data_IF_641540499037
#
_entry.id   IF_641540499037
#
_cell.length_a   1.000
_cell.length_b   1.000
_cell.length_c   1.000
_cell.angle_alpha   90.00
_cell.angle_beta   90.00
_cell.angle_gamma   90.00
#
_symmetry.space_group_name_H-M   'P 1'
#
loop_
_entity.id
_entity.type
_entity.pdbx_description
1 polymer ?
#
# COMPACT_ATOMS: atom_id res chain seq x y z
N UNK A 1 49.79 3.45 -26.31
CA UNK A 1 49.07 4.91 -26.63
C UNK A 1 47.94 4.50 -27.49
N UNK A 2 46.94 5.06 -27.64
CA UNK A 2 46.05 5.83 -26.70
C UNK A 2 44.79 5.38 -26.40
N UNK A 3 44.39 5.80 -25.19
CA UNK A 3 42.94 6.30 -24.77
C UNK A 3 41.89 6.23 -25.51
N UNK A 4 40.84 5.52 -25.42
CA UNK A 4 39.95 5.64 -26.39
C UNK A 4 38.94 6.21 -25.44
N UNK A 5 38.58 7.76 -25.50
CA UNK A 5 37.63 8.18 -25.15
C UNK A 5 36.00 7.72 -24.84
N UNK A 6 35.29 6.63 -23.76
CA UNK A 6 34.44 6.36 -23.60
C UNK A 6 33.50 8.11 -23.94
N UNK A 7 32.91 8.83 -24.96
CA UNK A 7 32.12 9.97 -24.77
C UNK A 7 30.60 8.83 -24.15
N UNK A 8 30.39 9.42 -22.71
CA UNK A 8 28.97 9.22 -22.53
C UNK A 8 28.04 10.23 -22.95
N UNK A 9 27.23 9.29 -24.01
CA UNK A 9 26.25 10.06 -24.31
C UNK A 9 25.12 11.16 -23.65
N UNK A 10 25.42 12.05 -23.11
CA UNK A 10 24.99 13.22 -22.40
C UNK A 10 24.05 13.75 -23.04
N UNK A 11 23.08 12.72 -23.51
CA UNK A 11 21.69 13.18 -24.00
C UNK A 11 20.61 12.03 -24.21
N UNK A 12 19.91 11.78 -22.50
CA UNK A 12 18.58 10.76 -22.83
C UNK A 12 18.20 11.95 -22.05
N UNK A 13 17.22 12.34 -22.52
CA UNK A 13 15.98 13.14 -22.17
C UNK A 13 15.28 12.07 -21.04
N UNK A 14 15.33 12.52 -19.93
CA UNK A 14 14.55 12.20 -18.63
C UNK A 14 13.04 11.68 -18.73
N UNK A 15 12.17 12.08 -19.99
CA UNK A 15 11.26 12.06 -20.78
C UNK A 15 10.44 11.02 -20.27
N UNK A 16 9.78 10.62 -19.47
CA UNK A 16 8.97 9.16 -19.18
C UNK A 16 8.32 8.84 -20.96
N UNK A 17 8.39 7.87 -21.37
CA UNK A 17 7.38 7.15 -22.65
C UNK A 17 6.02 6.94 -22.16
N UNK A 18 5.15 7.67 -22.70
CA UNK A 18 3.36 7.18 -22.93
C UNK A 18 3.81 5.69 -23.01
N UNK A 19 2.72 4.85 -21.73
CA UNK A 19 2.94 3.04 -21.84
C UNK A 19 1.52 3.15 -22.18
N UNK A 20 0.92 1.65 -22.62
CA UNK A 20 -0.72 1.39 -22.69
C UNK A 20 -1.21 0.67 -21.10
N UNK A 21 -1.60 1.45 -20.42
CA UNK A 21 -1.91 1.02 -19.53
C UNK A 21 -2.88 -0.41 -19.51
N UNK A 22 -3.26 -0.42 -19.91
CA UNK A 22 -4.34 -2.12 -19.85
C UNK A 22 -3.11 -3.59 -20.80
N UNK A 23 -2.04 -3.16 -21.82
CA UNK A 23 -1.17 -4.09 -21.60
C UNK A 23 -0.24 -4.47 -20.77
N UNK A 24 0.32 -3.10 -19.89
CA UNK A 24 1.35 -3.18 -18.62
C UNK A 24 0.44 -3.73 -17.83
N UNK A 25 -0.68 -3.66 -17.65
CA UNK A 25 -1.22 -4.94 -16.34
C UNK A 25 -1.12 -5.87 -16.77
N UNK A 26 -1.82 -6.38 -18.02
CA UNK A 26 -1.53 -7.95 -18.79
C UNK A 26 -0.33 -8.37 -18.81
N UNK A 27 0.40 -7.85 -18.88
CA UNK A 27 2.30 -8.14 -18.46
C UNK A 27 2.63 -8.31 -17.37
N UNK A 28 2.03 -7.68 -16.38
CA UNK A 28 2.37 -7.55 -14.87
C UNK A 28 1.60 -8.38 -13.84
N UNK A 29 -0.02 -9.44 -14.86
CA UNK A 29 -1.01 -10.10 -14.13
C UNK A 29 0.13 -10.84 -12.89
N UNK A 30 0.75 -11.64 -13.37
CA UNK A 30 1.90 -12.29 -12.22
C UNK A 30 2.19 -11.85 -11.12
N UNK A 31 2.39 -10.52 -11.50
CA UNK A 31 3.01 -9.59 -9.82
C UNK A 31 1.81 -9.19 -9.17
N UNK A 32 0.90 -9.34 -9.75
CA UNK A 32 -0.86 -8.91 -8.74
C UNK A 32 -1.33 -9.59 -8.05
N UNK A 33 -0.58 -10.69 -8.19
CA UNK A 33 -0.96 -11.82 -7.08
C UNK A 33 -0.10 -12.08 -6.16
N UNK A 34 -0.53 -12.83 -4.69
CA UNK A 34 0.13 -13.34 -4.02
C UNK A 34 1.53 -14.18 -4.72
N UNK A 35 2.23 -14.15 -3.58
CA UNK A 35 2.91 -13.14 -2.55
C UNK A 35 3.59 -11.60 -2.92
N UNK A 36 3.03 -11.48 -4.25
CA UNK A 36 3.72 -9.81 -4.08
C UNK A 36 2.71 -8.80 -3.95
N UNK A 37 1.71 -8.96 -5.07
CA UNK A 37 0.24 -8.41 -4.70
C UNK A 37 0.68 -7.01 -5.34
N UNK A 38 1.59 -6.30 -5.71
CA UNK A 38 1.62 -5.07 -6.14
C UNK A 38 3.42 -4.43 -7.04
N UNK A 39 2.62 -3.45 -8.18
CA UNK A 39 4.21 -3.25 -8.58
C UNK A 39 4.15 -2.10 -9.41
N UNK A 40 5.20 -1.21 -8.98
CA UNK A 40 5.21 0.30 -9.30
C UNK A 40 5.82 -0.12 -10.90
N UNK A 41 4.62 0.95 -11.56
CA UNK A 41 4.56 1.07 -12.66
C UNK A 41 6.06 1.97 -13.48
N UNK A 42 6.48 2.92 -12.48
CA UNK A 42 7.89 3.74 -13.18
C UNK A 42 8.49 3.68 -11.39
N UNK A 43 9.96 3.38 -11.58
CA UNK A 43 11.12 3.29 -10.23
C UNK A 43 11.21 5.13 -9.68
N UNK A 44 11.15 5.83 -10.37
CA UNK A 44 12.06 6.87 -10.44
C UNK A 44 10.52 8.20 -10.77
N UNK A 45 9.30 8.49 -10.28
CA UNK A 45 8.39 9.50 -10.69
C UNK A 45 8.44 10.00 -9.75
N UNK A 46 7.77 11.49 -10.02
CA UNK A 46 7.66 12.51 -8.86
C UNK A 46 6.34 12.50 -7.94
N UNK A 47 5.84 11.20 -8.75
CA UNK A 47 4.63 10.50 -7.61
C UNK A 47 4.97 8.92 -7.58
N UNK A 48 4.57 7.92 -6.58
CA UNK A 48 4.47 6.61 -6.98
C UNK A 48 3.29 6.40 -7.51
N UNK A 49 2.96 5.81 -8.69
CA UNK A 49 2.35 5.21 -9.45
C UNK A 49 2.23 3.84 -9.24
N UNK A 50 1.57 3.30 -8.64
CA UNK A 50 1.40 1.36 -8.52
C UNK A 50 -0.16 1.02 -8.71
N UNK A 51 0.62 -0.18 -9.40
CA UNK A 51 -0.80 -1.35 -9.47
C UNK A 51 -0.73 -2.00 -8.57
N UNK A 52 -2.17 -2.44 -7.76
CA UNK A 52 -2.26 -2.97 -6.86
C UNK A 52 -2.97 -4.39 -6.83
N UNK A 53 -2.92 -5.43 -6.65
CA UNK A 53 -4.46 -6.89 -7.41
C UNK A 53 -4.82 -7.13 -5.69
N UNK A 54 -5.21 -8.10 -6.30
CA UNK A 54 -5.37 -9.02 -4.84
C UNK A 54 -5.92 -10.77 -5.21
N UNK A 55 -5.99 -11.12 -4.66
CA UNK A 55 -6.67 -11.09 -3.25
C UNK A 55 -5.10 -10.73 -1.69
N UNK A 56 -5.99 -9.77 -1.12
CA UNK A 56 -5.32 -9.84 0.03
C UNK A 56 -5.41 -9.52 1.17
N UNK A 57 -5.00 -10.07 2.46
CA UNK A 57 -5.75 -10.39 3.91
C UNK A 57 -4.91 -9.55 4.90
N UNK A 58 -5.26 -8.06 4.99
CA UNK A 58 -4.72 -7.14 6.21
C UNK A 58 -5.63 -6.53 7.23
N UNK A 59 -5.22 -6.43 8.31
CA UNK A 59 -5.83 -6.00 9.49
C UNK A 59 -5.10 -4.55 9.99
N UNK A 60 -3.94 -4.26 9.36
CA UNK A 60 -3.33 -3.14 9.95
C UNK A 60 -3.91 -1.98 9.01
N UNK A 61 -3.62 -1.09 9.52
CA UNK A 61 -3.91 0.56 9.13
C UNK A 61 -2.86 1.07 8.28
N UNK A 62 -3.43 1.35 7.10
CA UNK A 62 -1.71 2.24 7.01
C UNK A 62 -2.47 4.10 7.32
N UNK A 63 -1.32 4.75 7.76
CA UNK A 63 -1.17 6.54 8.20
C UNK A 63 -0.45 6.63 7.02
N UNK A 64 -0.45 8.04 6.63
CA UNK A 64 0.19 8.35 5.02
C UNK A 64 -0.10 9.78 5.63
N UNK A 65 0.75 10.74 5.93
CA UNK A 65 0.79 12.30 5.44
C UNK A 65 -0.16 12.74 4.59
N UNK A 66 -0.09 12.19 3.67
CA UNK A 66 0.09 12.74 1.72
C UNK A 66 -1.41 12.39 1.64
N UNK A 67 -2.21 12.49 0.79
CA UNK A 67 -3.20 11.96 0.14
C UNK A 67 -3.17 10.84 -0.48
N UNK A 68 -3.56 9.97 -0.72
CA UNK A 68 -3.90 8.91 -1.69
C UNK A 68 -5.00 8.95 -2.84
N UNK A 69 -4.50 8.86 -3.98
CA UNK A 69 -5.68 8.33 -4.93
C UNK A 69 -5.80 7.34 -5.87
N UNK A 70 -6.94 6.83 -5.91
CA UNK A 70 -7.25 5.25 -6.26
C UNK A 70 -8.54 5.18 -7.00
N UNK A 71 -7.93 4.62 -8.26
CA UNK A 71 -8.40 4.32 -9.53
C UNK A 71 -9.04 2.68 -9.39
N UNK A 72 -10.03 2.07 -9.38
CA UNK A 72 -10.63 0.85 -9.17
C UNK A 72 -10.90 0.35 -11.01
N UNK A 73 -9.82 -0.59 -11.67
CA UNK A 73 -9.95 -0.70 -12.70
C UNK A 73 -10.44 -1.97 -13.24
N UNK A 74 -10.19 -3.30 -12.15
CA UNK A 74 -11.16 -4.77 -12.19
C UNK A 74 -11.35 -5.05 -11.08
N UNK A 75 -12.84 -5.48 -10.91
CA UNK A 75 -13.37 -5.91 -9.58
C UNK A 75 -13.68 -5.06 -8.57
N UNK A 76 -14.43 -4.98 -7.37
CA UNK A 76 -14.90 -4.15 -6.58
C UNK A 76 -13.53 -4.39 -4.98
N UNK A 77 -13.59 -3.51 -4.42
CA UNK A 77 -12.87 -3.63 -3.34
C UNK A 77 -13.42 -2.72 -2.34
N UNK A 78 -13.24 -3.41 -1.06
CA UNK A 78 -13.77 -2.25 -0.12
C UNK A 78 -12.32 -1.26 0.62
N UNK A 79 -12.11 0.04 1.14
CA UNK A 79 -11.41 0.63 1.64
C UNK A 79 -12.25 0.75 3.14
N UNK A 80 -11.62 -0.04 3.84
CA UNK A 80 -11.58 0.31 5.67
C UNK A 80 -10.98 1.61 5.85
N UNK A 81 -11.48 2.51 6.56
CA UNK A 81 -11.04 3.87 7.08
C UNK A 81 -11.07 4.17 8.39
N UNK A 82 -10.52 4.87 8.93
CA UNK A 82 -11.05 5.04 10.53
C UNK A 82 -11.24 6.52 10.43
N UNK A 83 -12.67 7.43 10.58
CA UNK A 83 -12.98 8.21 10.54
C UNK A 83 -13.44 8.87 11.75
N UNK A 84 -12.91 10.17 12.46
CA UNK A 84 -13.34 10.50 13.83
C UNK A 84 -13.19 9.35 15.02
N UNK A 85 -12.10 8.32 14.73
CA UNK A 85 -12.50 6.88 16.01
C UNK A 85 -13.32 5.92 15.41
N UNK A 86 -13.82 6.28 14.18
CA UNK A 86 -15.03 5.12 14.01
C UNK A 86 -14.59 4.32 12.66
N UNK A 87 -14.48 3.16 12.84
CA UNK A 87 -14.23 2.69 11.65
C UNK A 87 -15.78 2.59 10.36
N UNK A 88 -14.93 2.88 9.17
CA UNK A 88 -15.98 2.81 8.25
C UNK A 88 -15.57 2.29 6.92
N UNK A 89 -16.55 1.85 6.37
CA UNK A 89 -15.87 1.01 5.24
C UNK A 89 -16.55 1.80 3.94
N UNK A 90 -15.70 1.97 2.89
CA UNK A 90 -15.82 2.58 1.88
C UNK A 90 -15.60 1.76 0.72
N UNK A 91 -16.95 1.53 -0.02
CA UNK A 91 -16.78 0.67 -1.17
C UNK A 91 -16.31 1.60 -2.46
N UNK A 92 -15.72 0.85 -3.02
CA UNK A 92 -14.90 1.15 -4.41
C UNK A 92 -15.28 0.55 -5.55
N UNK A 93 -16.24 0.35 -6.22
CA UNK A 93 -16.41 -0.20 -7.55
C UNK A 93 -15.41 -0.32 -8.64
N UNK A 94 -15.36 -1.28 -9.42
CA UNK A 94 -15.15 -1.50 -10.84
C UNK A 94 -15.22 0.16 -11.59
N UNK A 95 -14.22 0.44 -12.07
CA UNK A 95 -14.75 2.14 -12.96
C UNK A 95 -14.59 3.43 -11.65
N UNK A 96 -14.52 3.21 -10.42
CA UNK A 96 -14.69 4.24 -9.24
C UNK A 96 -13.63 4.84 -9.15
N UNK A 97 -13.38 5.98 -8.59
CA UNK A 97 -12.41 6.81 -8.25
C UNK A 97 -12.29 7.15 -6.34
N UNK A 98 -11.80 7.13 -6.12
CA UNK A 98 -11.79 7.69 -4.76
C UNK A 98 -10.44 8.77 -4.21
N UNK A 99 -10.57 9.81 -3.92
CA UNK A 99 -9.08 10.82 -3.20
C UNK A 99 -8.95 10.65 -1.46
N UNK A 100 -8.57 9.60 -1.04
CA UNK A 100 -8.40 9.30 0.13
C UNK A 100 -7.82 10.92 0.94
N UNK A 101 -7.89 11.24 2.07
CA UNK A 101 -7.38 12.75 2.33
C UNK A 101 -6.35 12.29 3.11
N UNK A 102 -4.93 13.10 3.31
CA UNK A 102 -4.17 12.74 4.15
C UNK A 102 -4.23 12.66 5.22
N UNK A 103 -3.65 11.55 6.73
CA UNK A 103 -3.54 11.61 7.57
C UNK A 103 -4.91 10.36 7.95
N UNK A 104 -5.67 10.22 7.04
CA UNK A 104 -7.06 9.12 7.22
C UNK A 104 -6.00 7.72 6.84
N UNK A 105 -5.76 6.97 8.45
CA UNK A 105 -5.52 5.59 8.50
C UNK A 105 -6.38 4.45 7.89
N UNK A 106 -6.13 3.86 6.87
CA UNK A 106 -6.90 3.00 6.10
C UNK A 106 -6.18 1.78 5.91
N UNK A 107 -6.85 0.67 5.05
CA UNK A 107 -6.88 -0.58 5.20
C UNK A 107 -7.77 -0.90 3.60
N UNK A 108 -6.95 -1.42 2.55
CA UNK A 108 -7.80 -2.14 1.30
C UNK A 108 -8.05 -3.14 1.61
N UNK A 109 -9.10 -3.57 1.39
CA UNK A 109 -9.27 -5.12 1.54
C UNK A 109 -10.00 -5.43 -0.16
N UNK A 110 -9.03 -6.36 -0.46
CA UNK A 110 -9.04 -6.76 -2.14
C UNK A 110 -9.31 -8.69 -2.25
N UNK A 111 -10.22 -8.64 -3.01
CA UNK A 111 -10.44 -9.96 -3.30
C UNK A 111 -9.69 -10.72 -4.52
N UNK A 112 -9.90 -11.49 -4.72
CA UNK A 112 -9.67 -12.42 -6.34
C UNK A 112 -9.75 -11.28 -7.24
N UNK A 113 -8.74 -11.32 -7.90
CA UNK A 113 -8.68 -11.09 -10.22
C UNK A 113 -9.32 -9.45 -9.64
N UNK A 114 -8.71 -8.77 -8.64
CA UNK A 114 -9.19 -7.15 -8.56
C UNK A 114 -8.07 -6.75 -8.88
N UNK A 115 -7.92 -5.37 -9.79
CA UNK A 115 -6.69 -4.65 -10.23
C UNK A 115 -6.95 -2.79 -9.66
N UNK A 116 -6.34 -2.14 -8.85
CA UNK A 116 -6.47 -1.26 -8.62
C UNK A 116 -5.15 -0.23 -8.81
N UNK A 117 -5.38 1.05 -9.57
CA UNK A 117 -4.28 1.80 -9.70
C UNK A 117 -4.00 2.79 -8.54
N UNK A 118 -3.16 3.00 -7.47
CA UNK A 118 -3.20 3.90 -6.61
C UNK A 118 -2.07 4.70 -6.59
N UNK A 119 -1.95 6.43 -6.69
CA UNK A 119 -1.51 7.01 -6.79
C UNK A 119 -0.94 7.86 -5.70
N UNK A 120 0.22 8.03 -5.19
CA UNK A 120 0.67 8.49 -3.83
C UNK A 120 2.15 9.47 -4.25
N UNK A 121 2.12 10.36 -3.44
CA UNK A 121 3.21 11.38 -3.34
C UNK A 121 4.65 10.46 -2.64
N UNK A 122 5.93 10.68 -2.99
CA UNK A 122 6.90 9.95 -2.34
C UNK A 122 7.08 11.18 -0.63
N UNK A 123 7.59 10.41 -0.29
CA UNK A 123 7.70 11.16 1.37
C UNK A 123 8.61 12.18 1.38
N UNK A 124 8.67 13.44 1.97
CA UNK A 124 9.41 14.07 2.14
C UNK A 124 10.22 13.72 3.45
N UNK A 125 11.62 14.18 3.91
CA UNK A 125 12.81 13.80 4.56
C UNK A 125 11.92 13.94 6.22
N UNK A 126 11.10 14.34 6.72
CA UNK A 126 10.20 14.18 8.26
C UNK A 126 9.37 13.96 7.87
N UNK A 127 8.41 12.83 6.81
CA UNK A 127 7.35 12.41 6.97
C UNK A 127 7.40 11.27 7.44
N UNK A 128 6.69 10.48 8.38
CA UNK A 128 6.64 9.36 8.71
C UNK A 128 5.07 8.52 8.39
N UNK A 129 5.48 7.65 8.01
CA UNK A 129 4.18 6.77 7.73
C UNK A 129 3.84 6.31 9.20
N UNK A 130 2.82 5.41 9.33
CA UNK A 130 2.27 4.49 10.62
C UNK A 130 1.71 3.24 9.98
N UNK A 131 1.70 2.23 10.58
CA UNK A 131 0.99 1.36 10.99
C UNK A 131 0.12 1.40 12.17
N UNK A 132 -1.17 0.69 11.74
CA UNK A 132 -2.14 1.03 13.07
C UNK A 132 -2.95 -0.82 13.24
N UNK A 133 -3.08 -0.71 14.48
CA UNK A 133 -3.87 -1.75 14.23
C UNK A 133 -5.17 -1.67 15.52
N UNK A 134 -6.29 -2.54 15.22
CA UNK A 134 -7.52 -1.98 16.05
C UNK A 134 -8.29 -3.69 16.17
N UNK A 135 -8.67 -3.35 17.72
CA UNK A 135 -9.65 -4.43 18.01
C UNK A 135 -10.91 -4.86 16.80
N UNK A 136 -10.47 -6.02 16.71
CA UNK A 136 -11.77 -6.99 15.98
C UNK A 136 -13.44 -6.76 16.69
N UNK A 137 -13.10 -6.61 18.06
CA UNK A 137 -14.36 -6.79 18.52
C UNK A 137 -14.68 -5.58 19.67
N UNK A 138 -13.55 -4.32 19.92
CA UNK A 138 -14.42 -3.35 20.41
C UNK A 138 -13.68 -2.47 19.64
N UNK A 139 -12.89 -1.97 18.80
CA UNK A 139 -12.52 -1.33 17.95
C UNK A 139 -11.29 -0.36 18.58
N UNK A 140 -11.00 -0.58 19.67
CA UNK A 140 -10.22 -0.13 20.87
C UNK A 140 -8.50 -0.18 19.42
N UNK A 141 -7.83 0.83 19.77
CA UNK A 141 -6.32 0.86 18.73
C UNK A 141 -5.29 0.37 20.10
N UNK A 142 -4.79 -1.58 19.49
CA UNK A 142 -4.09 -2.05 19.98
C UNK A 142 -2.64 -2.20 19.87
N UNK A 143 -2.07 -1.07 18.36
CA UNK A 143 -0.70 -0.73 18.78
C UNK A 143 -0.85 0.26 17.54
N UNK A 144 0.31 1.04 17.49
CA UNK A 144 1.07 2.11 16.17
C UNK A 144 2.41 2.05 15.95
N UNK A 145 2.78 1.96 15.07
CA UNK A 145 4.41 2.02 15.22
C UNK A 145 4.73 3.33 13.71
N UNK A 146 5.47 3.88 14.19
CA UNK A 146 5.78 5.04 12.96
C UNK A 146 7.26 5.01 12.47
N UNK A 147 7.16 4.82 11.63
CA UNK A 147 9.02 4.69 10.50
C UNK A 147 8.44 5.74 9.41
N UNK A 148 10.19 6.01 8.84
CA UNK A 148 10.01 6.71 7.73
C UNK A 148 9.88 5.15 6.99
N UNK A 149 9.40 5.35 5.57
CA UNK A 149 9.38 4.27 4.25
C UNK A 149 9.89 4.91 3.64
N UNK A 150 10.97 4.13 2.94
CA UNK A 150 12.14 4.19 2.01
C UNK A 150 11.48 2.98 1.10
N UNK A 151 11.18 1.69 1.30
CA UNK A 151 10.28 0.99 0.62
C UNK A 151 9.37 0.41 1.00
N UNK A 152 8.22 0.11 0.45
CA UNK A 152 7.16 -0.47 0.73
C UNK A 152 6.69 -1.91 0.43
N UNK A 153 7.70 -1.66 -0.25
CA UNK A 153 7.57 -3.53 -0.58
C UNK A 153 8.23 -4.08 1.00
N UNK A 154 9.31 -3.56 1.65
CA UNK A 154 10.34 -4.34 2.53
C UNK A 154 9.99 -3.80 3.98
N UNK A 155 9.74 -2.62 4.05
CA UNK A 155 9.25 -1.88 5.21
C UNK A 155 8.68 -2.33 6.47
N UNK A 156 6.82 -2.31 5.59
CA UNK A 156 5.78 -2.74 6.06
C UNK A 156 5.97 -4.50 6.41
N UNK A 157 6.44 -4.94 5.54
CA UNK A 157 6.27 -6.67 6.36
C UNK A 157 7.07 -6.93 7.35
N UNK A 158 8.69 -6.25 7.73
CA UNK A 158 9.23 -6.57 9.09
C UNK A 158 8.51 -5.69 9.88
N UNK A 159 7.14 -4.90 10.02
CA UNK A 159 6.67 -4.08 10.98
C UNK A 159 5.55 -5.25 11.25
N UNK A 160 4.81 -6.00 10.49
CA UNK A 160 4.10 -6.61 10.29
C UNK A 160 4.53 -8.04 11.28
N UNK A 161 5.63 -8.62 10.72
CA UNK A 161 6.58 -9.79 11.56
C UNK A 161 6.66 -9.42 13.06
N UNK A 162 7.12 -8.10 13.09
CA UNK A 162 7.01 -7.52 14.66
C UNK A 162 6.07 -7.51 15.67
N UNK A 163 5.20 -7.24 14.34
CA UNK A 163 3.62 -6.70 15.67
C UNK A 163 3.33 -8.35 15.85
N UNK A 164 2.85 -9.18 14.85
CA UNK A 164 2.47 -10.61 15.65
C UNK A 164 3.47 -11.35 16.48
N UNK A 165 4.34 -11.46 16.04
CA UNK A 165 5.47 -12.00 17.28
C UNK A 165 4.90 -11.43 18.60
N UNK A 166 4.86 -10.32 18.95
CA UNK A 166 4.50 -9.91 19.88
C UNK A 166 3.12 -9.83 20.71
N UNK A 167 2.96 -11.12 21.21
CA UNK A 167 1.76 -11.89 21.73
C UNK A 167 0.73 -10.57 22.72
N UNK A 168 1.74 -9.77 23.76
CA UNK A 168 1.34 -9.04 24.38
C UNK A 168 0.37 -7.57 23.71
N UNK A 169 1.21 -7.00 22.24
CA UNK A 169 0.62 -6.50 21.27
C UNK A 169 -0.47 -6.78 20.80
N UNK A 170 -0.82 -7.70 20.68
CA UNK A 170 -1.77 -8.41 19.74
C UNK A 170 -3.71 -8.20 21.12
N UNK A 171 -3.20 -7.76 22.45
CA UNK A 171 -4.69 -8.52 23.26
C UNK A 171 -5.23 -7.06 23.52
N UNK A 172 -6.63 -7.33 23.38
CA UNK A 172 -6.74 -5.96 23.45
C UNK A 172 -6.99 -5.60 24.57
N UNK A 173 -6.47 -4.51 25.23
CA UNK A 173 -6.56 -3.98 26.82
C UNK A 173 -7.86 -3.52 27.43
N UNK A 174 -9.06 -3.30 26.56
CA UNK A 174 -10.24 -2.58 26.86
C UNK A 174 -11.24 -4.45 27.04
N UNK A 175 -10.91 -4.96 26.36
CA UNK A 175 -12.19 -5.67 26.45
C UNK A 175 -11.01 -7.68 25.96
N UNK A 176 -9.72 -7.85 26.05
CA UNK A 176 -8.94 -8.76 26.67
C UNK A 176 -9.09 -9.66 25.42
N UNK A 177 -10.15 -9.04 24.05
CA UNK A 177 -9.75 -10.35 22.61
C UNK A 177 -8.62 -10.06 22.24
N UNK A 178 -7.88 -11.21 21.76
CA UNK A 178 -6.81 -11.35 21.34
C UNK A 178 -6.84 -11.21 19.85
N UNK A 179 -5.65 -10.27 18.83
CA UNK A 179 -5.87 -10.22 17.30
C UNK A 179 -4.89 -11.36 16.68
N UNK A 180 -5.64 -12.08 15.93
CA UNK A 180 -4.58 -13.38 15.02
C UNK A 180 -3.98 -12.89 14.24
N UNK A 181 -2.99 -12.66 13.73
CA UNK A 181 -2.00 -12.26 12.42
C UNK A 181 -3.25 -12.89 11.17
N UNK A 182 -3.07 -12.56 10.26
CA UNK A 182 -4.24 -12.72 8.93
C UNK A 182 -3.38 -14.05 8.35
N UNK A 183 -4.51 -15.03 7.79
CA UNK A 183 -4.09 -16.23 7.25
C UNK A 183 -3.65 -15.76 5.68
N UNK A 184 -2.77 -16.59 5.68
CA UNK A 184 -1.63 -15.92 4.21
C UNK A 184 -3.03 -16.59 3.03
N UNK A 185 -2.87 -15.22 2.17
CA UNK A 185 -3.53 -15.47 0.94
C UNK A 185 -2.45 -16.29 -0.23
N UNK A 186 -2.94 -17.45 -0.75
CA UNK A 186 -1.66 -18.11 -1.49
C UNK A 186 -2.67 -18.19 -3.43
#
# INVERSE_FOLDING_TARGET
>A
RPLGNAQKNKNMSNLVQPLNFKKWINEHRHLLKPPVGNKCVWDNGEYIVMVVGGPNSRKDYHYNETPEFFYQVEGDMILKIIDDGKQVDVAINEGDIYLLPAKVPHSPQRKENTVGLVIEYPRAENMLDALEWYCENCHTQLYREEFALDNIETDMPKIFDAYYSDKEKCICSNCGTTMEAPKKVS
#
